data_IF_003990216457
#
_entry.id   IF_003990216457
#
_cell.length_a   1.000
_cell.length_b   1.000
_cell.length_c   1.000
_cell.angle_alpha   90.00
_cell.angle_beta   90.00
_cell.angle_gamma   90.00
#
_symmetry.space_group_name_H-M   'P 1'
#
loop_
_entity.id
_entity.type
_entity.pdbx_description
1 polymer ?
#
# COMPACT_ATOMS: atom_id res chain seq x y z
N UNK A 1 -12.75 9.35 -7.21
CA UNK A 1 -12.29 7.82 -6.74
C UNK A 1 -11.82 7.53 -7.58
N UNK A 2 -10.01 6.96 -7.22
CA UNK A 2 -9.36 6.42 -8.17
C UNK A 2 -9.66 4.62 -8.32
N UNK A 3 -9.79 4.57 -9.41
CA UNK A 3 -10.32 3.17 -9.72
C UNK A 3 -8.98 2.21 -9.40
N UNK A 4 -7.79 2.76 -9.74
CA UNK A 4 -6.40 2.09 -9.53
C UNK A 4 -6.06 1.46 -8.20
N UNK A 5 -7.13 1.98 -6.89
CA UNK A 5 -6.91 1.49 -5.66
C UNK A 5 -7.49 0.70 -5.02
N UNK A 6 -8.48 -0.03 -6.24
CA UNK A 6 -9.37 -1.38 -5.66
C UNK A 6 -8.40 -2.25 -6.34
N UNK A 7 -8.64 -2.95 -4.48
CA UNK A 7 -7.95 -4.66 -4.38
C UNK A 7 -8.80 -5.78 -5.01
N UNK A 8 -8.13 -6.70 -5.41
CA UNK A 8 -8.98 -8.31 -5.84
C UNK A 8 -10.25 -8.62 -4.64
N UNK A 9 -9.86 -8.26 -3.32
CA UNK A 9 -10.72 -8.70 -2.37
C UNK A 9 -11.84 -7.61 -2.60
N UNK A 10 -11.50 -6.64 -3.02
CA UNK A 10 -12.32 -5.31 -2.81
C UNK A 10 -13.34 -5.58 -4.32
N UNK A 11 -12.95 -5.98 -4.75
CA UNK A 11 -14.31 -6.48 -6.23
C UNK A 11 -15.00 -7.91 -5.90
N UNK A 12 -14.65 -8.36 -5.20
CA UNK A 12 -15.47 -9.56 -4.93
C UNK A 12 -16.37 -9.20 -3.89
N UNK A 13 -15.80 -8.31 -3.08
CA UNK A 13 -17.12 -7.99 -1.55
C UNK A 13 -18.22 -6.79 -2.39
N UNK A 14 -17.59 -6.01 -3.23
CA UNK A 14 -18.67 -5.39 -4.57
C UNK A 14 -19.29 -6.08 -4.61
N UNK A 15 -19.11 -7.45 -5.93
CA UNK A 15 -19.74 -8.32 -6.44
C UNK A 15 -20.37 -9.29 -5.36
N UNK A 16 -20.23 -9.19 -4.12
CA UNK A 16 -20.99 -10.50 -3.28
C UNK A 16 -22.00 -9.02 -2.52
N UNK A 17 -22.03 -7.88 -2.63
CA UNK A 17 -22.79 -6.78 -2.11
C UNK A 17 -23.77 -6.47 -3.13
N UNK A 18 -23.41 -6.69 -4.68
CA UNK A 18 -24.44 -6.59 -5.76
C UNK A 18 -25.53 -7.58 -5.32
N UNK A 19 -24.82 -8.75 -5.52
CA UNK A 19 -25.36 -10.16 -5.54
C UNK A 19 -26.62 -10.22 -4.50
N UNK A 20 -26.40 -9.53 -3.00
CA UNK A 20 -27.28 -9.17 -2.09
C UNK A 20 -28.25 -8.56 -2.58
N UNK A 21 -27.76 -7.45 -3.23
CA UNK A 21 -28.96 -6.32 -3.84
C UNK A 21 -29.87 -7.01 -4.67
N UNK A 22 -29.47 -7.85 -5.80
CA UNK A 22 -30.39 -8.26 -6.72
C UNK A 22 -31.24 -9.35 -6.10
N UNK A 23 -30.62 -10.00 -5.03
CA UNK A 23 -31.76 -11.17 -3.99
C UNK A 23 -32.42 -10.44 -3.25
N UNK A 24 -32.10 -9.67 -2.88
CA UNK A 24 -33.41 -8.81 -2.24
C UNK A 24 -34.59 -8.14 -3.04
N UNK A 25 -34.15 -8.34 -4.49
CA UNK A 25 -35.67 -8.10 -5.34
C UNK A 25 -35.85 -10.00 -5.82
N UNK A 26 -35.66 -10.66 -5.29
CA UNK A 26 -36.36 -12.16 -5.67
C UNK A 26 -37.09 -12.40 -4.76
N UNK A 27 -37.71 -13.74 -4.62
CA UNK A 27 -38.79 -14.11 -3.89
C UNK A 27 -38.03 -14.62 -2.49
N UNK A 28 -38.37 -14.75 -1.36
CA UNK A 28 -37.18 -15.35 -0.63
C UNK A 28 -37.49 -16.47 -0.05
N UNK A 29 -39.30 -17.06 -0.38
CA UNK A 29 -40.00 -18.36 -0.17
C UNK A 29 -40.82 -18.56 -1.92
N UNK A 30 -40.84 -20.01 -2.13
CA UNK A 30 -41.51 -20.45 -2.93
C UNK A 30 -42.66 -21.61 -1.95
N UNK A 31 -43.58 -21.78 -3.40
CA UNK A 31 -44.25 -23.38 -2.88
C UNK A 31 -44.80 -24.25 -4.17
N UNK A 32 -44.25 -25.68 -4.42
CA UNK A 32 -44.45 -26.06 -5.26
C UNK A 32 -45.68 -25.90 -5.73
N UNK A 33 -45.98 -25.57 -7.13
CA UNK A 33 -47.53 -25.21 -7.45
C UNK A 33 -47.80 -26.34 -8.63
N UNK A 34 -48.98 -26.85 -8.63
CA UNK A 34 -49.01 -28.11 -9.19
C UNK A 34 -49.32 -27.34 -10.94
N UNK A 35 -48.43 -28.65 -11.72
CA UNK A 35 -48.67 -28.53 -13.48
C UNK A 35 -49.80 -27.98 -13.69
N UNK A 36 -50.36 -27.20 -14.44
CA UNK A 36 -51.18 -26.38 -15.43
C UNK A 36 -52.47 -25.68 -14.62
N UNK A 37 -51.81 -24.84 -13.51
CA UNK A 37 -52.26 -23.63 -12.79
C UNK A 37 -51.74 -22.59 -13.83
N UNK A 38 -52.71 -21.63 -14.34
CA UNK A 38 -52.66 -20.63 -15.13
C UNK A 38 -51.82 -19.23 -14.18
N UNK A 39 -50.97 -18.55 -14.94
CA UNK A 39 -50.18 -17.79 -14.68
C UNK A 39 -50.59 -16.66 -13.89
N UNK A 40 -51.80 -16.32 -14.19
CA UNK A 40 -52.99 -15.75 -13.69
C UNK A 40 -53.30 -15.85 -12.36
N UNK A 41 -53.40 -17.55 -11.89
CA UNK A 41 -53.97 -18.00 -10.69
C UNK A 41 -52.82 -18.29 -9.70
N UNK A 42 -51.31 -18.13 -10.33
CA UNK A 42 -49.86 -18.23 -8.94
C UNK A 42 -50.46 -17.26 -7.72
N UNK A 43 -50.03 -18.00 -7.01
CA UNK A 43 -49.70 -16.73 -5.81
C UNK A 43 -48.49 -15.89 -6.01
N UNK A 44 -48.43 -14.63 -6.17
CA UNK A 44 -47.36 -13.82 -5.92
C UNK A 44 -46.55 -14.48 -4.32
N UNK A 45 -44.91 -14.38 -4.91
CA UNK A 45 -44.67 -14.62 -3.69
C UNK A 45 -43.33 -13.51 -3.14
N UNK A 46 -43.56 -13.41 -1.94
CA UNK A 46 -43.21 -12.15 -1.63
C UNK A 46 -41.53 -11.88 -1.13
N UNK A 47 -41.23 -10.83 -2.09
CA UNK A 47 -39.88 -10.70 -1.83
C UNK A 47 -39.32 -9.96 -0.86
N UNK A 48 -37.89 -9.69 -0.35
CA UNK A 48 -37.49 -8.93 0.79
C UNK A 48 -37.99 -7.47 1.40
N UNK A 49 -38.74 -6.70 -0.09
CA UNK A 49 -39.05 -5.72 0.19
C UNK A 49 -40.53 -5.24 0.47
N UNK A 50 -41.41 -6.68 0.46
CA UNK A 50 -42.76 -6.79 0.60
C UNK A 50 -42.68 -7.40 2.12
N UNK A 51 -42.19 -7.89 2.81
CA UNK A 51 -41.75 -8.88 3.81
C UNK A 51 -42.01 -7.47 4.89
N UNK A 52 -43.04 -6.74 5.29
CA UNK A 52 -42.72 -5.52 6.61
C UNK A 52 -43.04 -5.66 7.68
N UNK A 53 -43.13 -7.58 8.06
CA UNK A 53 -44.02 -7.60 9.44
C UNK A 53 -42.74 -9.08 9.83
N UNK A 54 -42.74 -9.31 10.66
CA UNK A 54 -41.79 -10.83 11.09
C UNK A 54 -40.46 -11.10 10.56
N UNK A 55 -40.74 -12.35 10.49
CA UNK A 55 -39.44 -12.99 9.71
C UNK A 55 -39.13 -12.15 8.76
N UNK A 56 -39.42 -11.19 8.19
CA UNK A 56 -39.24 -10.40 6.67
C UNK A 56 -38.44 -9.34 7.09
N UNK A 57 -37.92 -8.47 7.89
CA UNK A 57 -37.09 -7.43 8.04
C UNK A 57 -35.64 -8.33 8.43
N UNK A 58 -35.25 -9.51 8.78
CA UNK A 58 -34.04 -10.01 9.13
C UNK A 58 -33.26 -10.18 7.52
N UNK A 59 -34.36 -10.74 6.33
CA UNK A 59 -33.37 -10.69 4.60
C UNK A 59 -33.16 -9.02 4.38
N UNK A 60 -33.88 -8.10 4.73
CA UNK A 60 -34.01 -6.78 4.70
C UNK A 60 -32.59 -6.37 5.32
N UNK A 61 -32.09 -6.56 6.42
CA UNK A 61 -31.31 -6.00 7.33
C UNK A 61 -29.81 -6.74 6.80
N UNK A 62 -30.32 -8.00 6.74
CA UNK A 62 -28.59 -8.46 5.76
C UNK A 62 -28.25 -8.11 4.35
N UNK A 63 -29.21 -7.32 4.09
CA UNK A 63 -28.58 -6.84 2.45
C UNK A 63 -28.48 -5.23 2.83
N UNK A 64 -28.62 -4.68 3.57
CA UNK A 64 -28.56 -3.68 3.85
C UNK A 64 -26.81 -3.42 4.83
N UNK A 65 -27.19 -4.30 5.49
CA UNK A 65 -25.59 -4.42 6.32
C UNK A 65 -24.66 -5.02 5.55
N UNK A 66 -24.90 -6.01 4.58
CA UNK A 66 -23.84 -6.30 3.40
C UNK A 66 -23.60 -4.68 2.86
N UNK A 67 -24.53 -3.61 2.76
CA UNK A 67 -24.18 -2.11 1.62
C UNK A 67 -23.58 -2.06 2.35
N UNK A 68 -23.57 -1.76 3.47
CA UNK A 68 -23.13 -0.87 4.13
C UNK A 68 -21.62 -1.54 4.60
N UNK A 69 -21.36 -3.36 4.76
CA UNK A 69 -19.79 -3.03 5.14
C UNK A 69 -18.83 -3.04 3.58
N UNK A 70 -19.50 -3.14 2.38
CA UNK A 70 -18.66 -2.50 1.56
C UNK A 70 -18.50 -1.07 1.10
N UNK A 71 -19.64 -0.53 1.60
CA UNK A 71 -19.84 1.22 1.36
C UNK A 71 -18.61 1.58 2.91
N UNK A 72 -18.66 1.02 4.05
CA UNK A 72 -17.47 1.37 4.84
C UNK A 72 -15.75 0.99 4.37
N UNK A 73 -15.87 -0.13 3.93
CA UNK A 73 -14.51 -0.65 3.29
C UNK A 73 -13.77 0.16 2.13
N UNK A 74 -14.89 -0.02 1.17
CA UNK A 74 -14.61 0.65 -0.15
C UNK A 74 -14.47 2.65 0.00
N UNK A 75 -14.97 2.77 0.59
CA UNK A 75 -15.01 4.21 1.05
C UNK A 75 -13.96 4.55 1.72
N UNK A 76 -13.57 3.68 3.12
CA UNK A 76 -12.22 3.56 4.23
C UNK A 76 -10.99 4.12 3.43
N UNK A 77 -10.83 3.39 2.27
CA UNK A 77 -9.42 3.28 1.29
C UNK A 77 -9.65 4.65 0.59
N UNK A 78 -10.79 5.32 -0.08
CA UNK A 78 -10.84 6.65 -0.42
C UNK A 78 -10.47 7.56 0.63
N UNK A 79 -10.68 7.78 1.76
CA UNK A 79 -10.30 8.36 2.77
C UNK A 79 -8.93 8.32 3.33
N UNK A 80 -8.09 9.35 3.69
CA UNK A 80 -6.98 9.65 4.35
C UNK A 80 -6.71 8.64 5.25
N UNK A 81 -5.66 7.72 5.42
CA UNK A 81 -5.50 6.95 6.73
C UNK A 81 -5.68 7.19 8.25
N UNK A 82 -5.31 8.79 8.37
CA UNK A 82 -5.92 9.60 9.48
C UNK A 82 -7.06 9.95 9.77
N UNK A 83 -8.11 9.36 9.32
CA UNK A 83 -9.84 10.02 8.96
C UNK A 83 -10.58 8.57 10.29
N UNK A 84 -10.50 8.76 11.30
CA UNK A 84 -11.25 7.87 12.19
C UNK A 84 -12.75 8.54 12.66
N UNK A 85 -13.90 8.24 12.15
CA UNK A 85 -15.50 7.69 12.36
C UNK A 85 -15.53 7.43 13.81
N UNK A 86 -16.14 8.31 14.38
CA UNK A 86 -16.18 8.11 16.18
C UNK A 86 -14.75 7.62 16.97
N UNK A 87 -13.48 7.87 16.10
CA UNK A 87 -12.38 6.86 17.00
C UNK A 87 -12.28 5.61 16.52
N UNK A 88 -13.22 5.20 15.83
CA UNK A 88 -12.67 4.03 14.92
C UNK A 88 -12.57 3.53 13.19
N UNK A 89 -11.74 3.51 12.66
CA UNK A 89 -10.71 3.31 11.45
C UNK A 89 -12.51 2.38 10.91
N UNK A 90 -12.94 3.02 9.79
CA UNK A 90 -14.10 2.42 8.52
C UNK A 90 -14.07 1.43 8.16
N UNK A 91 -12.55 0.74 8.26
CA UNK A 91 -12.30 -0.47 7.60
C UNK A 91 -12.76 -1.35 8.33
N UNK A 92 -12.30 -1.21 9.82
CA UNK A 92 -12.69 -2.16 11.13
C UNK A 92 -14.56 -2.55 11.11
N UNK A 93 -14.89 -0.51 11.35
CA UNK A 93 -16.12 -0.63 11.10
C UNK A 93 -17.29 -1.76 10.02
N UNK A 94 -16.30 -1.92 9.20
CA UNK A 94 -16.71 -2.06 7.70
C UNK A 94 -16.86 -3.60 8.04
N UNK A 95 -15.56 -4.06 8.25
CA UNK A 95 -14.73 -5.64 8.32
C UNK A 95 -16.27 -6.04 9.71
N UNK A 96 -16.37 -5.59 10.68
CA UNK A 96 -17.73 -5.89 11.99
C UNK A 96 -18.85 -6.20 11.43
N UNK A 97 -19.58 -5.34 10.11
CA UNK A 97 -20.62 -5.57 9.24
C UNK A 97 -20.48 -6.63 8.41
N UNK A 98 -19.42 -6.72 7.91
CA UNK A 98 -19.44 -7.95 6.67
C UNK A 98 -19.67 -9.16 8.00
N UNK A 99 -18.74 -9.19 9.04
CA UNK A 99 -19.46 -10.58 9.63
C UNK A 99 -20.54 -10.88 10.09
N UNK A 100 -21.14 -9.31 10.55
CA UNK A 100 -22.32 -9.70 11.11
C UNK A 100 -23.38 -10.17 10.03
N UNK A 101 -23.06 -9.76 8.79
CA UNK A 101 -23.50 -9.82 7.70
C UNK A 101 -23.72 -11.66 7.31
N UNK A 102 -23.27 -12.02 7.25
CA UNK A 102 -22.37 -13.45 7.23
C UNK A 102 -23.12 -14.07 7.81
N UNK A 103 -23.33 -13.71 9.28
CA UNK A 103 -23.38 -14.93 10.35
C UNK A 103 -25.15 -14.45 10.37
N UNK A 104 -25.71 -13.70 10.21
CA UNK A 104 -26.57 -12.52 10.09
C UNK A 104 -27.76 -13.57 9.24
N UNK A 105 -27.22 -13.47 7.85
CA UNK A 105 -27.68 -14.44 6.77
C UNK A 105 -28.03 -16.16 6.99
N UNK A 106 -26.69 -17.21 7.77
CA UNK A 106 -27.07 -17.98 8.58
C UNK A 106 -28.47 -18.47 9.19
N UNK A 107 -28.99 -17.29 10.06
CA UNK A 107 -30.52 -17.06 10.60
C UNK A 107 -31.64 -16.73 9.66
N UNK A 108 -31.32 -16.63 8.13
CA UNK A 108 -32.24 -16.89 7.16
C UNK A 108 -32.62 -18.09 7.36
N UNK A 109 -31.83 -19.07 7.21
CA UNK A 109 -32.38 -20.67 7.03
C UNK A 109 -33.13 -21.26 8.25
N UNK A 110 -33.43 -20.32 9.03
CA UNK A 110 -34.49 -20.87 10.53
C UNK A 110 -35.74 -19.34 10.51
N UNK A 111 -35.69 -19.24 9.50
CA UNK A 111 -36.91 -17.81 9.20
C UNK A 111 -37.88 -18.23 8.79
N UNK A 112 -38.08 -19.80 8.28
CA UNK A 112 -39.01 -20.32 7.55
C UNK A 112 -40.30 -20.44 8.19
N UNK A 113 -41.77 -19.77 8.19
CA UNK A 113 -42.81 -19.91 9.31
C UNK A 113 -43.27 -21.14 8.92
N UNK A 114 -43.85 -21.47 10.01
CA UNK A 114 -45.03 -22.97 10.48
C UNK A 114 -46.23 -22.60 9.45
N UNK A 115 -45.92 -23.67 8.32
CA UNK A 115 -47.58 -23.27 7.63
C UNK A 115 -48.67 -24.28 7.70
N UNK A 116 -49.63 -24.26 8.43
CA UNK A 116 -50.50 -25.40 8.47
C UNK A 116 -51.06 -26.26 6.64
N UNK A 117 -50.53 -25.56 5.96
CA UNK A 117 -51.16 -25.68 4.60
C UNK A 117 -50.15 -26.02 3.44
N UNK A 118 -49.16 -25.06 3.76
CA UNK A 118 -48.58 -24.72 2.13
C UNK A 118 -47.18 -25.24 2.49
N UNK A 119 -46.26 -26.30 1.61
CA UNK A 119 -45.19 -26.61 1.52
C UNK A 119 -43.95 -25.78 1.16
N UNK A 120 -44.05 -24.51 2.21
CA UNK A 120 -43.26 -23.36 1.74
C UNK A 120 -41.45 -24.25 1.38
N UNK A 121 -40.78 -23.84 0.23
CA UNK A 121 -39.12 -24.13 -0.07
C UNK A 121 -38.76 -22.27 -0.16
N UNK A 122 -37.45 -22.54 0.63
CA UNK A 122 -36.15 -21.86 0.33
C UNK A 122 -36.33 -21.20 -1.50
N UNK A 123 -36.65 -19.81 -1.50
CA UNK A 123 -36.79 -19.30 -2.80
C UNK A 123 -35.51 -18.74 -3.42
N UNK A 124 -34.64 -18.38 -4.41
CA UNK A 124 -33.68 -17.88 -4.86
C UNK A 124 -33.67 -16.59 -3.81
N UNK A 125 -34.28 -16.07 -3.61
CA UNK A 125 -34.31 -14.78 -2.98
C UNK A 125 -32.94 -14.57 -1.63
N UNK A 126 -33.74 -16.02 -1.07
CA UNK A 126 -33.33 -16.27 -0.02
C UNK A 126 -31.61 -17.14 -0.14
N UNK A 127 -31.59 -18.49 -0.77
CA UNK A 127 -30.35 -18.90 -1.18
C UNK A 127 -29.19 -17.96 -1.67
N UNK A 128 -29.34 -17.23 -2.19
CA UNK A 128 -28.81 -16.04 -2.93
C UNK A 128 -27.80 -15.14 -1.62
N UNK A 129 -29.01 -14.79 -0.96
CA UNK A 129 -28.33 -13.90 -0.21
C UNK A 129 -27.49 -14.94 1.47
N UNK A 130 -27.65 -15.80 1.54
CA UNK A 130 -27.27 -16.77 2.16
C UNK A 130 -25.72 -16.81 1.59
N UNK A 131 -25.74 -16.87 0.15
CA UNK A 131 -24.19 -17.39 -0.44
C UNK A 131 -23.62 -16.39 -0.64
N UNK A 132 -24.07 -15.18 -0.99
CA UNK A 132 -23.70 -13.81 -0.90
C UNK A 132 -23.14 -13.26 0.22
N UNK A 133 -23.92 -13.33 1.44
CA UNK A 133 -23.42 -13.04 2.67
C UNK A 133 -22.36 -13.97 3.35
N UNK A 134 -22.41 -14.89 2.90
CA UNK A 134 -20.73 -15.65 3.76
C UNK A 134 -19.67 -15.48 2.45
N UNK A 135 -20.04 -15.26 1.64
CA UNK A 135 -18.78 -14.79 0.39
C UNK A 135 -18.33 -13.81 1.20
N UNK A 136 -19.19 -12.73 1.50
CA UNK A 136 -18.43 -11.70 1.82
C UNK A 136 -18.24 -11.07 3.15
N UNK A 137 -18.72 -12.12 4.11
CA UNK A 137 -17.50 -11.92 5.44
C UNK A 137 -16.66 -12.82 5.59
N UNK A 138 -16.41 -13.98 4.53
CA UNK A 138 -15.28 -15.15 4.71
C UNK A 138 -14.05 -14.32 3.69
N UNK A 139 -14.06 -13.16 2.28
CA UNK A 139 -13.95 -12.45 2.00
C UNK A 139 -12.75 -11.66 2.19
N UNK A 140 -14.01 -10.62 3.72
CA UNK A 140 -13.52 -9.73 4.24
C UNK A 140 -12.37 -10.26 5.66
N UNK A 141 -12.59 -11.62 6.08
CA UNK A 141 -11.38 -12.01 6.43
C UNK A 141 -10.22 -12.07 5.72
N UNK A 142 -10.35 -12.90 4.46
CA UNK A 142 -9.42 -13.16 3.99
C UNK A 142 -8.57 -11.93 3.66
N UNK A 143 -9.05 -10.69 3.01
CA UNK A 143 -8.70 -9.91 2.59
C UNK A 143 -7.19 -9.63 3.65
N UNK A 144 -7.67 -9.20 4.52
CA UNK A 144 -6.76 -9.20 6.10
C UNK A 144 -5.17 -10.11 6.14
N UNK A 145 -5.92 -11.09 6.03
CA UNK A 145 -4.71 -12.19 6.12
C UNK A 145 -4.25 -12.77 4.60
N UNK A 146 -4.46 -12.37 3.37
CA UNK A 146 -4.20 -13.24 2.65
C UNK A 146 -3.67 -11.98 1.38
N UNK A 147 -2.40 -11.80 1.50
CA UNK A 147 -1.59 -10.67 0.74
C UNK A 147 -2.21 -10.65 -0.82
N UNK A 148 -2.74 -12.04 -1.72
CA UNK A 148 -2.66 -12.48 -3.04
C UNK A 148 -4.28 -11.10 -3.36
N UNK A 149 -5.11 -10.98 -1.92
CA UNK A 149 -6.68 -10.51 -2.50
C UNK A 149 -6.39 -8.94 -1.90
N UNK A 150 -5.25 -8.39 -1.07
CA UNK A 150 -4.36 -6.68 -0.88
C UNK A 150 -3.69 -6.22 -2.47
N UNK A 151 -3.75 -7.48 -3.53
CA UNK A 151 -3.03 -6.80 -4.88
C UNK A 151 -4.23 -5.91 -5.90
N UNK A 152 -3.58 -4.78 -6.52
CA UNK A 152 -5.00 -4.38 -6.86
C UNK A 152 -5.52 -4.90 -8.22
N UNK A 153 -6.88 -4.76 -8.75
CA UNK A 153 -7.63 -5.00 -9.76
C UNK A 153 -7.30 -5.15 -10.94
N UNK A 154 -6.83 -3.67 -11.39
CA UNK A 154 -6.05 -3.18 -12.69
C UNK A 154 -4.53 -3.67 -12.29
N UNK A 155 -4.07 -4.59 -12.69
CA UNK A 155 -2.97 -5.06 -12.78
C UNK A 155 -1.56 -3.49 -12.00
N UNK A 156 -1.56 -3.67 -11.50
CA UNK A 156 -0.56 -2.31 -11.29
C UNK A 156 0.41 -2.44 -12.52
N UNK A 157 0.42 -1.72 -13.55
CA UNK A 157 1.84 -1.94 -13.91
C UNK A 157 2.98 -0.47 -12.97
N UNK A 158 3.42 -1.74 -11.92
CA UNK A 158 3.88 -0.98 -10.58
C UNK A 158 3.35 -1.08 -9.31
N UNK A 159 3.31 -2.33 -8.71
CA UNK A 159 2.94 -2.72 -7.38
C UNK A 159 3.56 -2.15 -6.44
N UNK A 160 3.16 -1.62 -5.57
CA UNK A 160 4.35 -1.58 -4.45
C UNK A 160 4.45 -2.71 -3.81
N UNK A 161 6.13 -3.20 -4.09
CA UNK A 161 6.44 -4.33 -3.78
C UNK A 161 7.02 -4.00 -1.93
N UNK A 162 6.14 -5.01 -0.79
CA UNK A 162 6.91 -4.99 0.82
C UNK A 162 8.58 -5.30 0.47
N UNK A 163 9.08 -4.49 0.43
CA UNK A 163 10.63 -4.14 0.62
C UNK A 163 11.49 -5.23 0.62
N UNK A 164 11.99 -5.27 0.14
CA UNK A 164 13.75 -6.23 -0.24
C UNK A 164 14.68 -5.47 -1.08
N UNK A 165 16.02 -6.11 -1.32
CA UNK A 165 16.60 -4.73 -1.50
C UNK A 165 17.04 -4.42 -2.96
N UNK A 166 17.94 -3.36 -3.11
CA UNK A 166 18.49 -3.09 -4.64
C UNK A 166 18.39 -3.62 -6.31
N UNK A 167 17.66 -2.53 -6.81
CA UNK A 167 18.07 -2.21 -8.11
C UNK A 167 17.26 -3.24 -9.16
N UNK A 168 16.50 -2.83 -9.63
CA UNK A 168 16.15 -3.46 -11.29
C UNK A 168 14.67 -2.95 -11.32
N UNK A 169 14.90 -2.03 -12.76
CA UNK A 169 13.76 -0.99 -13.23
C UNK A 169 13.46 -2.05 -14.88
N UNK A 170 12.19 -2.28 -15.02
CA UNK A 170 12.02 -3.42 -15.92
C UNK A 170 11.37 -2.55 -17.06
N UNK A 171 12.26 -2.21 -18.29
CA UNK A 171 11.35 -1.01 -19.55
C UNK A 171 10.08 -1.40 -19.57
N UNK A 172 9.81 -0.17 -20.50
CA UNK A 172 8.63 0.09 -21.23
C UNK A 172 8.88 -1.12 -22.48
N UNK A 173 7.78 -1.54 -22.94
CA UNK A 173 7.66 -2.33 -24.32
C UNK A 173 7.06 -1.28 -25.47
N UNK A 174 8.11 -0.75 -26.46
CA UNK A 174 7.48 0.09 -27.33
C UNK A 174 8.35 0.93 -28.00
N UNK A 175 10.04 0.73 -28.34
CA UNK A 175 10.30 1.61 -29.51
C UNK A 175 11.41 0.81 -30.29
N UNK A 176 11.77 0.77 -31.41
CA UNK A 176 12.59 0.17 -32.28
C UNK A 176 14.03 0.59 -31.77
N UNK A 177 15.19 -0.44 -31.59
CA UNK A 177 16.25 -0.52 -31.04
C UNK A 177 16.88 0.46 -32.53
N UNK A 178 18.20 0.69 -32.03
CA UNK A 178 19.87 0.92 -32.95
C UNK A 178 20.49 0.24 -32.38
N UNK A 179 21.74 -0.45 -33.26
CA UNK A 179 22.47 -1.42 -32.73
C UNK A 179 23.84 -0.31 -32.58
N UNK A 180 24.90 -0.91 -31.68
CA UNK A 180 26.33 -0.16 -31.42
C UNK A 180 26.96 -0.74 -29.94
N UNK A 181 27.67 -2.10 -30.19
CA UNK A 181 29.64 -2.23 -30.04
C UNK A 181 29.31 -1.78 -28.64
N UNK A 182 30.06 -2.23 -27.40
CA UNK A 182 31.53 -2.78 -27.80
C UNK A 182 31.64 -4.05 -26.49
N UNK A 183 32.24 -5.28 -26.60
CA UNK A 183 33.48 -5.83 -26.74
C UNK A 183 34.31 -6.08 -25.74
N UNK A 184 34.42 -7.50 -25.02
CA UNK A 184 35.71 -7.93 -24.47
C UNK A 184 35.31 -9.45 -24.17
N UNK A 185 36.54 -10.32 -24.76
CA UNK A 185 36.38 -11.71 -24.59
C UNK A 185 36.88 -12.29 -23.47
N UNK A 186 36.29 -13.71 -22.83
CA UNK A 186 36.56 -13.97 -21.70
C UNK A 186 38.19 -15.25 -21.71
N UNK A 187 37.80 -15.79 -20.82
CA UNK A 187 38.19 -17.27 -20.82
C UNK A 187 38.46 -18.24 -19.57
N UNK A 188 37.21 -19.17 -19.51
CA UNK A 188 37.11 -20.17 -18.77
C UNK A 188 38.73 -21.20 -18.27
N UNK A 189 38.62 -22.47 -17.87
CA UNK A 189 37.69 -23.08 -16.84
C UNK A 189 38.55 -23.84 -15.60
N UNK A 190 38.10 -23.80 -14.39
CA UNK A 190 38.71 -25.00 -13.53
C UNK A 190 37.96 -25.19 -12.32
N UNK A 191 37.22 -26.69 -11.84
CA UNK A 191 36.97 -26.51 -10.50
C UNK A 191 38.32 -27.55 -9.14
N UNK A 192 38.03 -28.26 -8.48
CA UNK A 192 37.19 -27.70 -7.37
C UNK A 192 38.13 -27.35 -5.72
N UNK A 193 37.21 -27.10 -4.45
CA UNK A 193 37.67 -27.64 -3.40
C UNK A 193 38.95 -27.26 -2.35
N UNK A 194 38.50 -27.61 -1.13
CA UNK A 194 38.64 -26.19 0.03
C UNK A 194 39.73 -26.54 1.05
N UNK A 195 39.69 -25.52 2.14
CA UNK A 195 40.09 -25.73 3.46
C UNK A 195 40.38 -24.81 4.34
N UNK A 196 40.22 -24.70 5.56
CA UNK A 196 40.60 -24.21 7.00
C UNK A 196 41.49 -23.27 6.89
N UNK A 197 41.62 -22.05 8.43
CA UNK A 197 42.59 -21.75 9.08
C UNK A 197 42.23 -20.50 9.80
N UNK A 198 42.03 -20.11 10.79
CA UNK A 198 42.61 -19.02 12.08
C UNK A 198 43.74 -18.92 12.23
N UNK A 199 44.13 -17.98 13.38
CA UNK A 199 43.63 -16.38 13.50
C UNK A 199 45.25 -15.59 13.85
N UNK A 200 45.47 -14.72 13.99
CA UNK A 200 46.53 -13.96 14.54
C UNK A 200 46.20 -12.06 14.68
N UNK A 201 45.90 -11.83 16.16
CA UNK A 201 46.33 -10.41 16.27
C UNK A 201 47.61 -10.39 17.00
N UNK A 202 48.13 -9.51 17.66
CA UNK A 202 47.68 -8.05 17.39
C UNK A 202 49.12 -6.82 17.77
N UNK A 203 48.78 -5.48 17.58
CA UNK A 203 49.19 -4.54 18.28
C UNK A 203 50.87 -3.53 18.02
N UNK A 204 50.41 -2.24 18.67
CA UNK A 204 50.71 -1.15 18.14
C UNK A 204 51.91 -0.07 18.21
N UNK A 205 51.85 1.14 17.79
CA UNK A 205 52.09 2.46 18.41
C UNK A 205 52.57 3.56 17.64
N UNK A 206 52.26 4.99 17.81
CA UNK A 206 52.50 6.15 18.37
C UNK A 206 52.90 7.43 18.51
N UNK A 207 52.24 8.43 18.36
CA UNK A 207 52.60 9.44 18.17
C UNK A 207 53.72 10.55 18.09
N UNK A 208 53.31 11.70 17.17
CA UNK A 208 54.19 13.01 17.41
C UNK A 208 54.74 13.80 16.57
N UNK A 209 55.72 15.25 16.55
CA UNK A 209 54.73 15.91 16.17
C UNK A 209 55.91 17.29 15.00
N UNK A 210 55.14 18.11 14.31
CA UNK A 210 56.13 19.44 14.22
C UNK A 210 55.33 20.74 14.10
N UNK A 211 55.79 21.63 14.14
CA UNK A 211 54.67 23.19 14.26
C UNK A 211 55.49 24.35 13.47
N UNK A 212 54.77 25.56 13.09
CA UNK A 212 54.57 26.37 12.17
C UNK A 212 55.80 27.26 11.36
N UNK A 213 55.08 28.11 10.63
CA UNK A 213 56.00 29.58 10.13
C UNK A 213 55.44 30.16 8.79
N UNK A 214 55.41 31.75 8.06
CA UNK A 214 54.51 32.41 7.64
C UNK A 214 53.82 33.17 6.84
N UNK A 215 53.09 33.65 6.37
CA UNK A 215 52.78 35.04 6.32
C UNK A 215 52.92 35.67 4.99
N UNK A 216 52.15 36.25 3.86
CA UNK A 216 51.92 37.12 3.22
C UNK A 216 50.51 37.74 2.69
N UNK A 217 49.87 39.18 2.84
CA UNK A 217 49.02 39.48 2.11
C UNK A 217 49.08 40.39 0.88
N UNK A 218 47.80 41.01 0.41
CA UNK A 218 47.43 40.65 -0.56
C UNK A 218 47.33 41.98 -1.32
N UNK A 219 47.01 42.40 -2.93
CA UNK A 219 46.79 43.70 -3.04
C UNK A 219 46.28 43.53 -4.88
N UNK A 220 45.59 44.14 -5.66
CA UNK A 220 43.96 44.04 -5.87
C UNK A 220 43.74 44.32 -7.60
N UNK A 221 42.79 43.95 -8.39
CA UNK A 221 42.69 44.47 -9.55
C UNK A 221 41.51 43.79 -10.04
N UNK A 222 40.39 44.03 -10.49
CA UNK A 222 39.46 43.80 -10.66
C UNK A 222 39.01 43.23 -12.65
N UNK A 223 37.89 43.14 -13.25
CA UNK A 223 36.59 42.09 -13.23
C UNK A 223 36.45 41.51 -15.00
N UNK A 224 36.59 40.47 -14.85
CA UNK A 224 35.86 39.80 -16.00
C UNK A 224 35.09 38.17 -15.38
N UNK A 225 33.90 38.14 -16.32
CA UNK A 225 33.07 37.03 -17.11
C UNK A 225 33.08 35.66 -16.37
N UNK A 226 32.44 35.28 -15.36
CA UNK A 226 31.91 34.05 -15.27
C UNK A 226 31.09 33.49 -16.33
N UNK A 227 31.76 32.28 -17.14
CA UNK A 227 30.81 31.33 -17.53
C UNK A 227 31.15 30.48 -16.22
N UNK A 228 30.05 29.75 -16.34
CA UNK A 228 29.82 28.10 -15.11
C UNK A 228 30.99 27.32 -15.65
N UNK A 229 32.00 27.14 -15.07
CA UNK A 229 32.51 25.88 -15.16
C UNK A 229 32.14 25.04 -14.52
N UNK A 230 32.14 23.66 -15.05
CA UNK A 230 31.48 22.20 -13.86
C UNK A 230 32.34 22.27 -12.72
N UNK A 231 31.70 22.43 -11.48
CA UNK A 231 32.66 22.48 -10.10
C UNK A 231 33.09 20.89 -10.24
N UNK A 232 34.50 20.97 -10.15
CA UNK A 232 35.19 19.83 -9.97
C UNK A 232 34.96 19.85 -8.10
N UNK A 233 34.47 18.37 -7.91
CA UNK A 233 34.22 18.10 -6.72
C UNK A 233 35.78 17.83 -6.33
N UNK A 234 35.96 18.35 -5.10
CA UNK A 234 37.38 18.31 -4.25
C UNK A 234 37.17 16.54 -3.85
N UNK A 235 38.45 15.57 -3.51
CA UNK A 235 37.88 14.61 -3.23
C UNK A 235 38.55 14.89 -1.82
N UNK A 236 36.91 14.98 -1.10
CA UNK A 236 37.19 14.59 0.18
C UNK A 236 37.47 13.05 0.08
N UNK A 237 38.33 12.72 0.95
CA UNK A 237 38.02 10.89 1.18
C UNK A 237 37.21 10.06 1.88
N UNK A 238 37.04 9.43 1.36
CA UNK A 238 36.12 7.99 2.27
C UNK A 238 35.17 7.45 1.89
N UNK A 239 34.80 5.87 1.58
CA UNK A 239 34.11 5.18 1.03
C UNK A 239 32.40 5.60 1.49
N UNK A 240 31.88 6.77 1.01
CA UNK A 240 30.85 7.71 1.98
C UNK A 240 29.43 6.57 1.40
N UNK A 241 29.32 5.55 2.34
CA UNK A 241 28.03 4.59 2.23
C UNK A 241 26.77 4.92 2.21
N UNK A 242 25.48 5.29 1.10
CA UNK A 242 24.25 5.68 1.36
C UNK A 242 23.92 5.19 2.92
N UNK A 243 23.06 6.06 3.10
CA UNK A 243 22.52 5.43 4.86
C UNK A 243 21.29 6.13 4.76
N UNK A 244 20.02 5.60 5.53
CA UNK A 244 19.55 6.25 5.94
C UNK A 244 18.86 6.37 7.69
N UNK A 245 18.74 8.27 7.71
CA UNK A 245 18.85 8.34 8.77
C UNK A 245 17.25 9.20 9.07
N UNK A 246 16.82 9.81 10.46
CA UNK A 246 15.74 10.31 10.83
C UNK A 246 16.38 11.53 12.03
N UNK A 247 15.81 12.96 11.89
CA UNK A 247 16.28 14.10 12.49
C UNK A 247 15.34 13.64 13.88
N UNK A 248 15.84 14.67 15.05
CA UNK A 248 15.15 14.67 16.52
C UNK A 248 13.75 15.59 16.20
N UNK A 249 14.82 16.84 15.77
CA UNK A 249 14.22 17.98 15.89
C UNK A 249 13.97 18.71 14.49
N UNK A 250 13.21 19.43 13.73
CA UNK A 250 12.83 20.24 12.65
C UNK A 250 14.02 20.42 12.14
N UNK A 251 14.18 19.86 10.60
CA UNK A 251 15.53 20.55 10.51
C UNK A 251 15.51 21.33 9.02
N UNK A 252 15.95 22.48 8.41
CA UNK A 252 15.71 23.49 7.34
C UNK A 252 16.38 22.07 6.01
N UNK A 253 16.23 21.97 5.14
CA UNK A 253 17.55 21.40 4.00
C UNK A 253 17.64 22.56 2.56
N UNK A 254 19.24 22.77 3.05
CA UNK A 254 19.92 23.70 1.84
C UNK A 254 19.73 23.73 0.60
N UNK A 255 19.78 24.90 -0.27
CA UNK A 255 20.23 24.21 -1.78
C UNK A 255 21.87 23.83 -1.78
N UNK A 256 22.20 22.76 -2.88
CA UNK A 256 23.58 22.48 -2.67
C UNK A 256 24.02 23.98 -3.40
N UNK A 257 23.85 25.02 -4.61
CA UNK A 257 24.50 26.12 -4.79
C UNK A 257 24.61 26.85 -4.08
N UNK A 258 24.42 26.79 -2.56
CA UNK A 258 24.83 27.86 -1.27
C UNK A 258 23.94 28.72 -1.15
N UNK A 259 22.58 29.06 -1.66
CA UNK A 259 21.98 29.24 -1.17
C UNK A 259 21.45 29.68 -0.15
N UNK A 260 21.10 30.93 0.69
CA UNK A 260 20.27 30.80 2.08
C UNK A 260 18.98 30.62 2.33
N UNK A 261 18.37 30.10 1.14
CA UNK A 261 16.72 29.84 1.00
C UNK A 261 16.68 28.05 1.29
N UNK A 262 16.03 27.98 2.43
CA UNK A 262 15.48 26.50 2.58
C UNK A 262 15.04 26.12 1.05
N UNK A 263 15.24 24.58 1.10
CA UNK A 263 14.43 23.47 -0.31
C UNK A 263 13.45 23.00 0.13
N UNK A 264 13.74 22.59 1.45
CA UNK A 264 12.68 21.62 2.61
C UNK A 264 12.78 21.86 3.94
N UNK A 265 12.37 21.00 4.51
CA UNK A 265 12.25 20.91 6.13
C UNK A 265 12.12 19.32 6.25
N UNK A 266 13.39 18.78 7.05
CA UNK A 266 13.56 17.30 7.29
C UNK A 266 12.24 17.46 8.66
N UNK A 267 10.80 16.72 9.06
CA UNK A 267 10.40 16.58 9.99
C UNK A 267 10.79 15.19 10.83
N UNK A 268 10.82 15.49 11.93
CA UNK A 268 10.83 14.15 13.12
C UNK A 268 9.86 13.00 12.55
N UNK A 269 10.41 11.73 12.81
CA UNK A 269 10.01 10.60 12.87
C UNK A 269 9.62 10.37 10.87
N UNK A 270 10.59 10.79 10.19
CA UNK A 270 10.30 11.01 8.79
C UNK A 270 11.80 10.32 8.14
N UNK A 271 12.29 9.30 7.73
CA UNK A 271 13.59 8.51 7.53
C UNK A 271 13.65 9.56 5.66
N UNK A 272 15.11 9.85 5.70
CA UNK A 272 15.55 10.59 4.53
C UNK A 272 16.80 9.73 4.49
N UNK A 273 16.96 9.95 3.06
CA UNK A 273 18.39 9.59 2.71
C UNK A 273 19.91 10.16 2.68
N UNK A 274 20.42 9.66 2.74
CA UNK A 274 22.18 10.31 3.07
C UNK A 274 22.78 9.77 1.83
N UNK A 275 23.36 10.48 0.68
CA UNK A 275 23.92 10.68 -0.49
C UNK A 275 25.02 10.30 -0.39
N UNK A 276 25.33 11.41 -0.15
CA UNK A 276 27.02 12.43 0.13
C UNK A 276 27.34 13.33 1.66
N UNK A 277 28.00 12.88 1.49
CA UNK A 277 28.74 13.75 3.58
C UNK A 277 29.94 14.79 3.11
N UNK A 278 29.97 15.94 2.70
CA UNK A 278 30.62 17.18 2.68
C UNK A 278 30.67 18.07 4.00
N UNK A 279 31.99 16.99 4.63
CA UNK A 279 32.62 17.73 6.10
C UNK A 279 31.41 17.29 6.92
N UNK A 280 31.30 17.87 7.79
CA UNK A 280 30.04 17.93 8.50
C UNK A 280 29.13 17.68 8.17
N UNK A 281 28.41 18.42 7.02
CA UNK A 281 27.07 18.37 6.04
C UNK A 281 27.02 17.07 5.59
N UNK A 282 25.82 16.93 5.07
CA UNK A 282 25.17 15.51 4.80
C UNK A 282 24.38 16.20 3.73
N UNK A 283 24.18 15.35 2.49
CA UNK A 283 23.05 16.12 1.25
C UNK A 283 22.27 14.96 1.54
N UNK A 284 21.33 15.05 1.66
CA UNK A 284 19.96 14.56 2.08
C UNK A 284 18.79 14.84 1.23
N UNK A 285 18.62 12.91 0.36
CA UNK A 285 17.32 13.01 -0.30
C UNK A 285 15.80 12.79 0.23
N UNK A 286 14.54 14.00 0.04
CA UNK A 286 13.69 13.38 0.41
C UNK A 286 12.79 12.55 -0.10
N UNK A 287 11.49 12.07 0.20
CA UNK A 287 10.62 11.25 -0.42
C UNK A 287 10.03 11.42 -1.82
N UNK A 288 9.95 12.76 -1.92
CA UNK A 288 9.62 13.93 -3.12
C UNK A 288 10.78 14.09 -4.13
N UNK A 289 11.68 13.64 -3.75
CA UNK A 289 12.87 13.50 -4.56
C UNK A 289 13.60 14.90 -4.62
N UNK A 290 13.42 15.58 -3.49
CA UNK A 290 13.99 17.05 -2.88
C UNK A 290 15.67 17.00 -2.75
N UNK A 291 16.72 17.44 -3.24
CA UNK A 291 18.08 17.43 -2.57
C UNK A 291 18.21 18.34 -2.07
N UNK A 292 18.71 18.61 -1.38
CA UNK A 292 19.78 19.29 -0.48
C UNK A 292 20.87 19.17 1.00
N UNK A 293 21.72 20.07 1.19
CA UNK A 293 22.68 20.01 2.45
C UNK A 293 22.01 20.01 3.59
N UNK A 294 21.75 19.07 4.76
CA UNK A 294 21.69 18.81 5.66
C UNK A 294 23.06 19.76 6.38
N UNK A 295 22.81 20.91 7.22
CA UNK A 295 23.82 21.94 7.75
C UNK A 295 24.40 20.96 9.20
N UNK A 296 22.98 20.82 9.79
CA UNK A 296 22.94 19.95 11.33
C UNK A 296 22.91 18.60 11.09
N UNK A 297 23.61 17.91 11.35
CA UNK A 297 23.56 16.51 11.39
C UNK A 297 23.55 15.72 12.85
N UNK A 298 23.49 16.38 13.86
CA UNK A 298 23.61 16.50 15.48
C UNK A 298 22.20 15.57 15.76
N UNK A 299 22.64 14.87 16.42
CA UNK A 299 21.32 13.72 16.68
C UNK A 299 20.62 12.92 16.26
N UNK A 300 21.16 12.94 14.57
CA UNK A 300 20.61 12.13 14.14
C UNK A 300 20.62 10.38 14.37
N UNK A 301 19.68 9.69 13.62
CA UNK A 301 19.62 8.25 14.30
C UNK A 301 19.58 7.69 12.99
N UNK A 302 20.33 6.48 12.42
CA UNK A 302 21.07 5.85 11.52
C UNK A 302 20.66 4.73 11.38
N UNK A 303 20.23 3.97 10.26
CA UNK A 303 19.43 2.90 9.95
C UNK A 303 20.24 2.35 8.28
#
# INVERSE_FOLDING_TARGET
MNIRSLTRGDAVMIGAAVLLLIASFLEVFTADIPDGVPDSSKPDFPTMWDMSEGAGVAPFAVTLLGLFAVGAIVFGRALPPQVKLFGIVPSQLGLGFALATGFSSLGLLFTKPDNEGADLEFGMGLIISVLAGLVLAVVALLTETVPALKAPLMGGGGAPMPGAPYGGQPGQPGQPQPQGGYGYPGQQPGQPQPYGGQPGQPQPYGAQPGQPGPGQQPQPGAPQQAQPQPGQHAPGGGDFQPFWFAVPVARPLFPEDGSPNPVAELAPGTWYLAVEQRGQALVAQTQDGRRGVLQDSSGIQRG
#
